data_IF_029800769925
#
_entry.id   IF_029800769925
#
_cell.length_a   1.000
_cell.length_b   1.000
_cell.length_c   1.000
_cell.angle_alpha   90.00
_cell.angle_beta   90.00
_cell.angle_gamma   90.00
#
_symmetry.space_group_name_H-M   'P 1'
#
loop_
_entity.id
_entity.type
_entity.pdbx_description
1 polymer ?
#
# COMPACT_ATOMS: atom_id res chain seq x y z
N UNK A 1 24.38 30.39 -89.60
CA UNK A 1 25.43 30.44 -88.58
C UNK A 1 24.26 31.29 -87.53
N UNK A 2 24.77 30.36 -85.84
CA UNK A 2 24.14 31.08 -84.86
C UNK A 2 23.00 31.71 -84.62
N UNK A 3 22.34 31.43 -84.36
CA UNK A 3 20.72 32.50 -83.20
C UNK A 3 19.90 31.43 -82.10
N UNK A 4 20.40 30.35 -82.67
CA UNK A 4 19.59 29.19 -81.49
C UNK A 4 20.34 29.13 -79.91
N UNK A 5 21.42 29.80 -79.78
CA UNK A 5 22.51 29.48 -78.45
C UNK A 5 22.13 30.78 -77.26
N UNK A 6 21.45 31.99 -77.98
CA UNK A 6 21.21 33.02 -77.24
C UNK A 6 20.55 33.35 -76.04
N UNK A 7 19.28 32.27 -76.47
CA UNK A 7 17.92 32.64 -75.52
C UNK A 7 18.01 31.73 -74.10
N UNK A 8 18.68 30.28 -74.61
CA UNK A 8 19.08 29.54 -73.20
C UNK A 8 20.33 30.29 -72.38
N UNK A 9 21.23 31.13 -72.78
CA UNK A 9 22.26 31.66 -71.59
C UNK A 9 21.23 33.02 -70.99
N UNK A 10 20.04 33.65 -71.23
CA UNK A 10 19.47 34.82 -70.77
C UNK A 10 17.91 33.83 -69.84
N UNK A 11 17.01 32.62 -70.65
CA UNK A 11 16.28 32.11 -69.70
C UNK A 11 17.02 31.13 -68.07
N UNK A 12 17.79 30.81 -68.55
CA UNK A 12 19.14 29.90 -67.10
C UNK A 12 18.48 30.74 -65.91
N UNK A 13 19.31 32.00 -66.27
CA UNK A 13 19.25 32.95 -64.82
C UNK A 13 18.23 33.75 -64.63
N UNK A 14 17.31 33.81 -65.47
CA UNK A 14 15.83 34.31 -65.08
C UNK A 14 15.33 33.69 -64.35
N UNK A 15 15.17 32.03 -64.58
CA UNK A 15 14.33 30.75 -64.52
C UNK A 15 14.93 30.93 -63.01
N UNK A 16 16.62 30.42 -62.35
CA UNK A 16 17.52 30.43 -61.54
C UNK A 16 16.66 31.89 -60.35
N UNK A 17 16.46 32.96 -61.21
CA UNK A 17 16.04 34.09 -59.76
C UNK A 17 14.83 34.12 -59.74
N UNK A 18 13.79 33.54 -60.95
CA UNK A 18 12.25 33.53 -60.55
C UNK A 18 11.89 32.08 -59.51
N UNK A 19 13.00 31.55 -59.57
CA UNK A 19 12.77 30.21 -58.42
C UNK A 19 13.05 30.67 -57.03
N UNK A 20 14.20 31.47 -56.71
CA UNK A 20 15.18 32.01 -55.55
C UNK A 20 13.70 33.19 -54.75
N UNK A 21 13.36 33.88 -55.96
CA UNK A 21 12.46 34.61 -55.48
C UNK A 21 11.15 33.78 -55.09
N UNK A 22 10.76 33.20 -55.57
CA UNK A 22 9.39 32.15 -54.44
C UNK A 22 10.21 31.50 -53.85
N UNK A 23 11.18 31.23 -53.60
CA UNK A 23 12.15 30.50 -52.21
C UNK A 23 11.99 31.72 -51.36
N UNK A 24 12.43 32.72 -51.06
CA UNK A 24 12.09 34.07 -50.28
C UNK A 24 10.93 34.32 -50.32
N UNK A 25 9.93 34.17 -50.76
CA UNK A 25 8.15 34.88 -50.28
C UNK A 25 7.71 33.56 -49.47
N UNK A 26 7.91 32.42 -50.07
CA UNK A 26 7.76 31.56 -48.77
C UNK A 26 8.30 31.40 -47.59
N UNK A 27 9.53 31.65 -47.43
CA UNK A 27 10.65 31.55 -46.17
C UNK A 27 9.99 32.90 -45.91
N UNK A 28 9.74 34.22 -45.76
CA UNK A 28 8.65 35.38 -45.25
C UNK A 28 7.46 34.70 -44.84
N UNK A 29 6.89 34.01 -45.41
CA UNK A 29 5.79 33.24 -44.85
C UNK A 29 5.81 32.62 -43.48
N UNK A 30 6.65 31.60 -44.09
CA UNK A 30 7.11 30.97 -42.99
C UNK A 30 7.49 31.37 -41.83
N UNK A 31 8.35 32.25 -41.84
CA UNK A 31 8.66 33.22 -41.00
C UNK A 31 7.76 34.56 -39.92
N UNK A 32 6.38 34.34 -40.89
CA UNK A 32 5.26 35.30 -40.52
C UNK A 32 4.79 34.10 -39.73
N UNK A 33 4.05 32.83 -39.82
CA UNK A 33 3.34 31.80 -39.48
C UNK A 33 4.14 31.67 -38.34
N UNK A 34 5.53 31.24 -38.44
CA UNK A 34 6.15 31.22 -36.98
C UNK A 34 6.14 31.89 -35.99
N UNK A 35 6.08 33.37 -35.83
CA UNK A 35 6.15 34.38 -35.49
C UNK A 35 4.29 34.80 -34.76
N UNK A 36 3.55 33.97 -35.36
CA UNK A 36 1.88 33.97 -35.18
C UNK A 36 2.27 32.99 -33.76
N UNK A 37 2.37 31.67 -33.98
CA UNK A 37 2.40 30.58 -33.37
C UNK A 37 3.31 30.83 -31.94
N UNK A 38 4.29 31.66 -32.25
CA UNK A 38 4.62 31.86 -31.07
C UNK A 38 4.12 33.22 -29.95
N UNK A 39 3.60 33.81 -30.40
CA UNK A 39 2.70 35.00 -29.97
C UNK A 39 1.50 34.07 -29.28
N UNK A 40 0.72 33.03 -29.89
CA UNK A 40 -0.42 32.14 -29.45
C UNK A 40 0.35 31.55 -28.14
N UNK A 41 1.31 30.86 -28.78
CA UNK A 41 2.04 30.23 -27.48
C UNK A 41 2.41 30.74 -26.21
N UNK A 42 2.96 31.87 -26.55
CA UNK A 42 3.12 32.69 -25.54
C UNK A 42 1.86 33.32 -24.25
N UNK A 43 0.55 33.68 -24.66
CA UNK A 43 -0.63 33.93 -24.69
C UNK A 43 -0.97 32.25 -23.79
N UNK A 44 -0.86 31.35 -24.54
CA UNK A 44 -1.22 30.46 -23.73
C UNK A 44 -0.78 29.84 -22.35
N UNK A 45 1.09 29.94 -22.40
CA UNK A 45 1.86 29.97 -21.52
C UNK A 45 1.43 31.15 -20.05
N UNK A 46 1.00 32.69 -20.67
CA UNK A 46 0.58 33.61 -20.01
C UNK A 46 -0.80 33.13 -18.75
N UNK A 47 -1.57 33.02 -19.39
CA UNK A 47 -2.85 32.20 -19.12
C UNK A 47 -2.72 31.11 -18.23
N UNK A 48 -1.85 29.66 -18.22
CA UNK A 48 -1.40 29.26 -17.43
C UNK A 48 -0.76 29.94 -16.53
N UNK A 49 -0.31 30.18 -16.33
CA UNK A 49 0.70 31.51 -15.35
C UNK A 49 -0.07 31.88 -14.07
N UNK A 50 -1.47 32.68 -14.67
CA UNK A 50 -2.53 33.83 -14.19
C UNK A 50 -3.03 32.61 -13.58
N UNK A 51 -3.85 31.58 -14.24
CA UNK A 51 -4.48 30.57 -13.28
C UNK A 51 -3.38 29.81 -12.00
N UNK A 52 -2.07 29.67 -12.27
CA UNK A 52 -1.76 29.04 -10.88
C UNK A 52 -1.18 30.09 -9.67
N UNK A 53 -1.33 31.21 -10.27
CA UNK A 53 -1.08 32.34 -9.59
C UNK A 53 -2.88 32.53 -8.97
N UNK A 54 -4.09 32.03 -9.53
CA UNK A 54 -5.27 32.15 -8.61
C UNK A 54 -5.31 30.86 -7.73
N UNK A 55 -4.83 29.34 -7.61
CA UNK A 55 -4.61 28.49 -7.35
C UNK A 55 -3.58 28.68 -5.93
N UNK A 56 -2.48 29.54 -6.31
CA UNK A 56 -1.90 29.85 -5.21
C UNK A 56 -2.52 30.76 -3.87
N UNK A 57 -3.53 31.51 -4.70
CA UNK A 57 -3.59 32.55 -4.01
C UNK A 57 -5.07 31.71 -2.71
N UNK A 58 -5.68 30.74 -3.55
CA UNK A 58 -7.04 29.97 -3.26
C UNK A 58 -6.24 28.67 -1.50
N UNK A 59 -4.78 28.48 -2.22
CA UNK A 59 -4.20 27.78 -0.77
C UNK A 59 -3.82 28.13 -0.15
N UNK A 60 -3.04 29.39 -0.27
CA UNK A 60 -2.87 30.59 0.84
C UNK A 60 -4.15 30.79 1.82
N UNK A 61 -5.34 31.04 1.14
CA UNK A 61 -6.23 31.26 2.00
C UNK A 61 -6.90 29.73 2.74
N UNK A 62 -6.83 29.31 2.62
CA UNK A 62 -7.17 27.68 3.12
C UNK A 62 -6.05 27.01 4.33
N UNK A 63 -4.96 27.66 3.95
CA UNK A 63 -3.85 27.53 5.27
C UNK A 63 -4.38 28.48 6.07
N UNK A 64 -4.24 30.33 5.42
CA UNK A 64 -4.40 30.73 6.80
C UNK A 64 -5.71 31.05 7.32
N UNK A 65 -7.02 30.25 6.92
CA UNK A 65 -8.34 29.53 7.58
C UNK A 65 -8.00 29.15 8.70
N UNK A 66 -7.32 27.62 8.52
CA UNK A 66 -7.22 26.28 9.04
C UNK A 66 -5.91 27.00 10.42
N UNK A 67 -5.15 28.43 9.89
CA UNK A 67 -4.51 28.74 11.12
C UNK A 67 -5.04 28.84 12.23
N UNK A 68 -5.98 30.02 11.51
CA UNK A 68 -6.88 30.86 12.62
C UNK A 68 -7.61 29.74 13.66
N UNK A 69 -8.02 28.37 13.03
CA UNK A 69 -8.66 27.44 13.61
C UNK A 69 -8.07 27.07 15.12
N UNK A 70 -6.94 26.57 14.28
CA UNK A 70 -5.98 26.32 15.31
C UNK A 70 -5.28 27.03 16.53
N UNK A 71 -5.14 28.60 15.98
CA UNK A 71 -4.74 29.28 17.01
C UNK A 71 -5.96 29.67 17.63
N UNK A 72 -7.09 29.64 17.25
CA UNK A 72 -8.26 29.59 18.77
C UNK A 72 -8.55 28.00 19.14
N UNK A 73 -8.12 27.14 18.75
CA UNK A 73 -8.18 25.67 19.42
C UNK A 73 -7.21 25.57 20.90
N UNK A 74 -5.82 26.42 20.05
CA UNK A 74 -4.77 26.78 21.09
C UNK A 74 -5.19 27.29 22.11
N UNK A 75 -5.49 28.46 21.93
CA UNK A 75 -6.04 29.73 23.13
C UNK A 75 -7.58 29.03 23.83
N UNK A 76 -8.26 27.99 23.49
CA UNK A 76 -9.07 27.08 24.30
C UNK A 76 -7.84 25.77 24.90
N UNK A 77 -7.21 25.53 24.29
CA UNK A 77 -6.45 24.47 25.42
C UNK A 77 -5.92 25.16 26.58
N UNK A 78 -5.33 26.45 26.16
CA UNK A 78 -4.55 27.23 27.17
C UNK A 78 -5.38 27.72 28.41
N UNK A 79 -6.53 28.03 27.68
CA UNK A 79 -7.57 29.02 28.76
C UNK A 79 -7.74 27.22 29.85
N UNK A 80 -8.26 26.54 29.25
CA UNK A 80 -8.60 24.55 29.89
C UNK A 80 -7.47 24.47 30.90
N UNK A 81 -6.44 24.48 30.42
CA UNK A 81 -4.69 24.53 31.13
C UNK A 81 -4.46 25.74 32.15
N UNK A 82 -4.67 26.67 31.98
CA UNK A 82 -4.82 27.90 33.57
C UNK A 82 -6.01 27.28 34.34
N UNK A 83 -7.07 27.05 34.03
CA UNK A 83 -8.31 27.00 34.79
C UNK A 83 -7.84 25.69 35.35
N UNK A 84 -6.92 24.49 35.56
CA UNK A 84 -6.66 23.33 35.80
C UNK A 84 -5.25 23.52 36.52
N UNK A 85 -4.77 25.04 36.55
CA UNK A 85 -3.62 25.35 37.64
C UNK A 85 -4.37 25.87 38.55
N UNK A 86 -5.20 26.86 38.39
CA UNK A 86 -6.09 27.41 39.73
C UNK A 86 -7.15 26.66 40.54
N UNK A 87 -6.86 25.65 41.24
CA UNK A 87 -7.58 25.42 42.48
C UNK A 87 -9.24 25.16 42.25
N UNK A 88 -8.93 24.10 41.06
CA UNK A 88 -10.49 22.87 41.33
C UNK A 88 -10.24 21.84 41.27
N UNK A 89 -9.79 20.92 41.99
CA UNK A 89 -9.85 19.54 42.24
C UNK A 89 -11.11 18.72 41.65
N UNK A 90 -11.99 18.99 40.13
CA UNK A 90 -12.22 17.87 39.97
C UNK A 90 -11.38 16.67 39.30
N UNK A 91 -10.74 15.85 40.64
CA UNK A 91 -10.36 14.55 40.21
C UNK A 91 -11.45 13.76 39.41
N UNK A 92 -11.43 13.57 38.09
CA UNK A 92 -12.08 12.98 37.04
C UNK A 92 -11.14 11.48 37.73
N UNK A 93 -11.34 11.09 38.25
CA UNK A 93 -10.36 10.03 38.94
C UNK A 93 -9.81 9.11 38.23
N UNK A 94 -8.22 8.66 37.87
CA UNK A 94 -8.10 8.29 36.67
C UNK A 94 -7.98 6.75 37.43
N UNK A 95 -8.71 6.60 38.54
CA UNK A 95 -9.55 5.06 39.12
C UNK A 95 -10.61 4.81 38.46
N UNK A 96 -11.53 5.69 38.44
CA UNK A 96 -12.89 5.12 37.21
C UNK A 96 -12.39 4.86 35.55
N UNK A 97 -11.41 5.69 35.00
CA UNK A 97 -11.24 5.17 33.73
C UNK A 97 -10.46 3.99 33.95
N UNK A 98 -9.38 3.94 34.74
CA UNK A 98 -8.99 2.07 35.12
C UNK A 98 -9.76 1.33 34.84
N UNK A 99 -10.81 1.71 35.87
CA UNK A 99 -11.79 0.58 36.11
C UNK A 99 -12.78 0.44 34.52
N UNK A 100 -12.81 1.48 34.13
CA UNK A 100 -13.81 1.17 32.93
C UNK A 100 -12.89 0.42 31.86
N UNK A 101 -11.62 0.91 31.63
CA UNK A 101 -10.81 -0.12 30.61
C UNK A 101 -10.62 -1.67 31.36
N UNK A 102 -10.98 -1.89 32.79
CA UNK A 102 -10.41 -3.15 33.25
C UNK A 102 -11.97 -3.81 32.99
N UNK A 103 -12.86 -3.18 33.41
CA UNK A 103 -14.05 -4.02 33.04
C UNK A 103 -14.22 -4.18 31.55
N UNK A 104 -13.72 -3.44 30.71
CA UNK A 104 -14.16 -2.97 29.22
C UNK A 104 -13.16 -4.20 28.79
N UNK A 105 -11.50 -5.02 29.48
CA UNK A 105 -11.23 -5.44 28.93
C UNK A 105 -11.64 -6.60 30.01
N UNK A 106 -11.99 -7.03 30.91
CA UNK A 106 -12.73 -8.45 31.42
C UNK A 106 -13.82 -8.78 30.60
N UNK A 107 -14.93 -8.00 30.47
CA UNK A 107 -15.82 -8.13 29.21
C UNK A 107 -15.12 -8.61 28.04
N UNK A 108 -14.03 -7.94 27.16
CA UNK A 108 -13.99 -8.64 26.00
C UNK A 108 -13.37 -9.99 26.19
N UNK A 109 -12.38 -10.80 27.21
CA UNK A 109 -11.99 -11.67 27.99
C UNK A 109 -12.99 -12.65 28.26
N UNK A 110 -14.26 -12.27 28.80
CA UNK A 110 -15.60 -13.29 28.99
C UNK A 110 -16.11 -13.28 27.79
N UNK A 111 -16.53 -12.00 26.94
CA UNK A 111 -16.79 -12.47 24.99
C UNK A 111 -15.80 -13.40 24.73
N UNK A 112 -14.76 -13.50 24.68
CA UNK A 112 -13.58 -14.51 24.15
C UNK A 112 -13.89 -16.06 24.58
N UNK A 113 -14.27 -16.29 26.12
CA UNK A 113 -14.28 -17.32 26.34
C UNK A 113 -15.71 -17.90 26.35
N UNK A 114 -16.46 -17.32 26.29
CA UNK A 114 -17.88 -17.50 25.58
C UNK A 114 -18.21 -17.65 24.49
N UNK A 115 -17.31 -17.07 23.44
CA UNK A 115 -17.31 -17.63 22.24
C UNK A 115 -16.55 -18.95 21.93
N UNK A 116 -15.91 -19.21 22.83
CA UNK A 116 -14.64 -20.14 22.63
C UNK A 116 -15.59 -21.42 23.12
N UNK A 117 -16.87 -21.27 23.73
CA UNK A 117 -17.67 -22.54 24.24
C UNK A 117 -18.90 -22.64 23.49
N UNK A 118 -19.68 -22.03 23.00
CA UNK A 118 -21.24 -21.64 22.79
C UNK A 118 -20.76 -21.66 20.75
N UNK A 119 -21.25 -22.64 20.01
CA UNK A 119 -21.40 -22.65 18.79
C UNK A 119 -22.74 -22.26 18.57
N UNK A 120 -23.45 -21.44 19.63
CA UNK A 120 -25.12 -21.12 19.24
C UNK A 120 -25.43 -20.24 18.29
N UNK A 121 -24.09 -19.21 17.97
CA UNK A 121 -24.20 -17.86 17.67
C UNK A 121 -24.09 -17.66 16.37
N UNK A 122 -25.06 -17.39 15.38
CA UNK A 122 -25.00 -16.87 13.86
C UNK A 122 -24.01 -15.94 13.52
N UNK A 123 -23.30 -16.19 12.50
CA UNK A 123 -22.34 -15.09 11.97
C UNK A 123 -23.38 -13.92 11.27
N UNK A 124 -23.48 -12.84 12.54
CA UNK A 124 -24.51 -11.77 12.02
C UNK A 124 -24.12 -10.15 11.27
N UNK A 125 -23.04 -10.35 10.68
CA UNK A 125 -22.27 -9.42 9.90
C UNK A 125 -20.85 -9.23 10.03
N UNK A 126 -20.25 -8.89 9.18
CA UNK A 126 -18.67 -8.79 9.07
C UNK A 126 -18.57 -6.53 8.98
N UNK A 127 -17.47 -6.69 10.17
CA UNK A 127 -17.52 -4.73 10.23
C UNK A 127 -16.31 -4.59 9.00
N UNK A 128 -16.22 -3.08 9.13
CA UNK A 128 -15.52 -2.61 8.11
C UNK A 128 -14.29 -3.32 8.18
N UNK A 129 -13.67 -3.39 7.02
CA UNK A 129 -11.78 -4.00 6.61
C UNK A 129 -10.94 -3.15 7.47
N UNK A 130 -9.85 -3.63 8.67
CA UNK A 130 -8.61 -3.09 8.65
C UNK A 130 -7.45 -3.17 7.79
N UNK A 131 -7.30 -2.55 6.97
CA UNK A 131 -5.94 -2.78 6.03
C UNK A 131 -4.69 -2.77 7.40
N UNK A 132 -4.11 -3.80 7.90
CA UNK A 132 -2.94 -3.83 8.80
C UNK A 132 -1.28 -3.44 7.77
N UNK A 133 -1.32 -3.87 6.64
CA UNK A 133 -0.04 -3.78 5.93
C UNK A 133 -0.42 -4.41 4.37
N UNK A 134 0.01 -3.36 3.39
CA UNK A 134 0.34 -3.40 2.07
C UNK A 134 2.19 -4.69 2.11
N UNK A 135 1.65 -6.08 1.61
CA UNK A 135 2.73 -6.57 1.55
C UNK A 135 3.13 -7.70 1.33
N UNK A 136 4.20 -8.27 0.47
CA UNK A 136 3.93 -10.08 -0.39
C UNK A 136 3.96 -10.07 -1.91
N UNK A 137 3.39 -10.71 -2.30
CA UNK A 137 2.59 -11.06 -3.54
C UNK A 137 1.39 -10.57 -3.63
N UNK A 138 0.98 -10.84 -5.11
CA UNK A 138 -0.79 -10.59 -5.50
C UNK A 138 -1.23 -11.92 -4.19
N UNK A 139 -0.58 -13.20 -4.42
CA UNK A 139 -1.64 -14.45 -3.78
C UNK A 139 -0.23 -14.47 -2.37
N UNK A 140 -1.37 -15.11 -0.97
CA UNK A 140 -0.37 -15.38 0.01
C UNK A 140 -1.57 -15.49 1.35
N UNK A 141 -0.88 -15.54 2.62
CA UNK A 141 -1.27 -15.80 4.04
C UNK A 141 -0.82 -15.66 4.93
N UNK A 142 -1.74 -14.69 5.94
CA UNK A 142 -0.86 -14.62 6.69
C UNK A 142 -1.62 -14.46 8.19
N UNK A 143 -1.11 -15.44 9.48
CA UNK A 143 -1.84 -15.28 10.87
C UNK A 143 -0.97 -15.62 12.01
N UNK A 144 -1.87 -15.46 12.79
CA UNK A 144 -1.52 -15.96 14.37
C UNK A 144 -1.50 -17.07 14.54
N UNK A 145 -0.97 -18.01 15.77
CA UNK A 145 -1.54 -19.36 15.91
C UNK A 145 -2.36 -18.97 17.13
N UNK A 146 -3.64 -18.95 17.19
CA UNK A 146 -5.28 -19.43 18.37
C UNK A 146 -4.23 -20.13 19.19
N UNK A 147 -3.49 -21.09 18.79
CA UNK A 147 -3.15 -22.38 20.26
C UNK A 147 -2.45 -22.04 20.76
N UNK A 148 -1.37 -21.14 20.81
CA UNK A 148 -0.48 -20.48 21.62
C UNK A 148 -0.49 -19.41 22.25
N UNK A 149 -0.16 -18.85 23.47
CA UNK A 149 -0.22 -17.44 24.18
C UNK A 149 0.39 -16.48 23.05
N UNK A 150 1.84 -16.90 22.53
CA UNK A 150 2.35 -16.15 21.88
C UNK A 150 1.98 -15.23 20.77
N UNK A 151 2.37 -13.65 20.31
CA UNK A 151 2.48 -12.59 20.08
C UNK A 151 2.72 -13.20 18.66
N UNK A 152 3.58 -13.78 17.81
CA UNK A 152 4.23 -14.00 16.86
C UNK A 152 2.75 -14.48 15.64
N UNK A 153 3.35 -13.48 15.10
CA UNK A 153 2.58 -13.60 13.09
C UNK A 153 3.59 -14.34 12.49
N UNK A 154 2.68 -15.36 11.27
CA UNK A 154 3.76 -15.67 9.99
C UNK A 154 3.00 -15.19 8.99
N UNK A 155 3.52 -14.71 7.93
CA UNK A 155 3.39 -14.70 6.68
C UNK A 155 3.49 -15.46 5.63
N UNK A 156 3.29 -15.62 4.92
CA UNK A 156 3.26 -17.22 4.06
C UNK A 156 2.95 -16.56 2.55
N UNK A 157 4.04 -16.03 1.71
CA UNK A 157 3.85 -15.29 0.45
C UNK A 157 3.77 -16.17 -0.11
N UNK A 158 2.99 -15.61 -1.72
CA UNK A 158 2.89 -16.60 -2.89
C UNK A 158 2.18 -18.10 -2.98
N UNK A 159 1.67 -18.16 -3.80
CA UNK A 159 0.72 -19.29 -3.65
C UNK A 159 1.63 -20.60 -3.83
N UNK A 160 3.30 -20.60 -4.56
CA UNK A 160 3.75 -21.90 -4.16
C UNK A 160 5.28 -21.22 -4.04
N UNK A 161 5.39 -21.41 -2.43
CA UNK A 161 6.74 -21.18 -1.99
C UNK A 161 6.97 -22.19 -0.55
N UNK A 162 8.31 -22.16 -0.34
CA UNK A 162 8.87 -22.80 0.76
C UNK A 162 9.32 -22.30 2.08
N UNK A 163 9.16 -20.80 2.05
CA UNK A 163 9.98 -20.17 3.59
C UNK A 163 9.07 -19.05 3.79
N UNK A 164 8.92 -19.50 4.83
CA UNK A 164 7.90 -18.96 5.87
C UNK A 164 8.86 -17.43 6.29
N UNK A 165 7.85 -16.44 6.87
CA UNK A 165 8.06 -15.11 7.64
C UNK A 165 7.77 -15.26 9.04
N UNK A 166 8.25 -16.01 10.36
CA UNK A 166 8.18 -15.24 11.40
C UNK A 166 8.36 -14.16 12.01
N UNK A 167 7.41 -13.56 12.58
CA UNK A 167 7.76 -12.09 12.94
C UNK A 167 7.68 -11.91 14.74
N UNK A 168 8.04 -11.38 15.32
CA UNK A 168 7.92 -11.75 16.97
C UNK A 168 6.64 -10.96 17.37
N UNK A 169 6.10 -10.11 16.52
CA UNK A 169 4.77 -9.12 17.23
C UNK A 169 4.28 -8.69 16.22
N UNK A 170 2.95 -7.97 16.03
CA UNK A 170 2.61 -7.18 15.47
C UNK A 170 3.15 -5.83 14.86
N UNK A 171 3.96 -5.35 15.75
CA UNK A 171 4.64 -3.94 15.28
C UNK A 171 5.97 -4.26 14.48
N UNK A 172 6.66 -5.39 14.83
CA UNK A 172 7.86 -5.80 13.96
C UNK A 172 7.58 -6.47 12.35
N UNK A 173 6.35 -6.69 12.48
CA UNK A 173 5.30 -6.68 11.13
C UNK A 173 4.68 -5.41 10.32
N UNK A 174 4.77 -4.26 11.35
CA UNK A 174 4.20 -3.43 10.45
C UNK A 174 5.30 -2.59 10.30
N UNK A 175 6.54 -2.38 10.52
CA UNK A 175 7.61 -1.97 10.44
C UNK A 175 7.96 -1.75 8.59
N UNK A 176 8.61 -0.73 8.60
CA UNK A 176 9.01 -0.58 6.90
C UNK A 176 10.24 -2.19 6.64
N UNK A 177 11.00 -1.83 7.73
CA UNK A 177 12.27 -2.95 7.29
C UNK A 177 11.84 -4.35 7.92
N UNK A 178 10.39 -4.56 8.11
CA UNK A 178 9.99 -5.71 8.29
C UNK A 178 11.12 -7.03 8.30
N UNK A 179 11.37 -7.60 6.76
CA UNK A 179 11.74 -8.46 6.01
C UNK A 179 12.77 -9.27 6.86
N UNK A 180 14.12 -7.89 7.02
CA UNK A 180 15.08 -8.06 7.70
C UNK A 180 15.01 -8.43 9.34
N UNK A 181 13.70 -8.18 10.21
CA UNK A 181 13.33 -8.71 11.16
C UNK A 181 12.51 -10.01 11.44
N UNK A 182 12.22 -10.22 10.23
CA UNK A 182 11.56 -11.36 10.30
C UNK A 182 12.41 -12.51 10.32
N UNK A 183 12.24 -13.64 11.42
CA UNK A 183 12.94 -15.08 11.19
C UNK A 183 12.28 -15.88 10.12
N UNK A 184 13.30 -16.50 9.60
CA UNK A 184 13.04 -17.30 7.81
C UNK A 184 12.88 -18.49 8.97
N UNK A 185 11.84 -19.47 7.92
CA UNK A 185 11.64 -20.76 8.05
C UNK A 185 11.73 -21.46 6.72
N UNK A 186 12.46 -22.03 6.67
CA UNK A 186 12.23 -23.07 5.50
C UNK A 186 12.02 -24.21 5.22
N UNK A 187 11.07 -24.24 4.86
CA UNK A 187 9.90 -25.85 4.45
C UNK A 187 10.66 -26.90 4.14
N UNK A 188 10.99 -28.66 4.15
CA UNK A 188 11.45 -29.32 3.69
C UNK A 188 11.12 -29.30 1.97
N UNK A 189 9.89 -28.86 1.56
CA UNK A 189 9.27 -29.17 0.59
C UNK A 189 8.17 -27.67 0.46
N UNK A 190 7.76 -27.34 -0.96
CA UNK A 190 7.17 -26.28 -0.83
C UNK A 190 5.58 -26.34 -0.37
N UNK A 191 5.15 -26.08 -0.54
CA UNK A 191 3.33 -25.31 -0.53
C UNK A 191 2.83 -25.10 -2.11
N UNK A 192 1.64 -25.59 -1.73
CA UNK A 192 0.50 -25.00 -2.64
C UNK A 192 -0.34 -24.75 -2.54
N UNK A 193 -1.16 -23.24 -2.63
CA UNK A 193 -2.33 -22.28 -2.55
C UNK A 193 -1.71 -21.49 -1.72
N UNK A 194 -3.06 -21.36 -0.90
CA UNK A 194 -3.12 -20.03 0.18
C UNK A 194 -3.44 -20.64 1.60
N UNK A 195 -4.33 -21.99 1.66
CA UNK A 195 -5.26 -22.75 2.37
C UNK A 195 -4.39 -23.02 3.75
N UNK A 196 -3.13 -22.58 4.19
CA UNK A 196 -2.48 -22.75 5.62
C UNK A 196 -2.98 -22.44 6.76
N UNK A 197 -2.66 -23.28 8.00
CA UNK A 197 -3.51 -22.75 8.93
C UNK A 197 -2.38 -23.64 9.81
N UNK A 198 -1.95 -22.08 10.88
CA UNK A 198 -1.02 -22.77 12.38
C UNK A 198 -1.80 -22.93 13.45
N UNK A 199 -1.21 -24.02 14.22
CA UNK A 199 -2.29 -24.38 15.18
C UNK A 199 -1.22 -25.00 16.08
N UNK A 200 -1.39 -24.83 17.81
CA UNK A 200 -0.13 -25.03 19.02
C UNK A 200 0.95 -25.27 18.28
N UNK A 201 1.49 -24.74 17.19
CA UNK A 201 3.27 -24.49 17.18
C UNK A 201 3.32 -25.74 15.87
N UNK A 202 2.47 -25.81 15.33
CA UNK A 202 2.57 -26.74 13.61
C UNK A 202 1.53 -26.09 12.59
N UNK A 203 2.56 -26.14 11.96
CA UNK A 203 1.74 -25.79 10.11
C UNK A 203 1.53 -26.89 9.64
N UNK A 204 0.13 -26.73 9.09
CA UNK A 204 -0.68 -27.70 8.14
C UNK A 204 -0.67 -26.73 6.83
N UNK A 205 -0.35 -27.49 5.59
CA UNK A 205 -0.09 -27.06 4.65
C UNK A 205 -0.39 -28.02 3.41
N UNK A 206 -1.23 -27.34 2.33
CA UNK A 206 -1.07 -28.80 1.17
C UNK A 206 -0.23 -28.93 0.41
N UNK A 207 0.28 -29.70 -0.17
CA UNK A 207 1.31 -29.74 -1.44
C UNK A 207 0.94 -30.98 -2.60
N UNK A 208 0.80 -30.27 -3.76
CA UNK A 208 0.39 -31.74 -4.95
C UNK A 208 -1.20 -32.29 -4.30
N UNK A 209 -0.96 -33.69 -3.71
CA UNK A 209 -2.32 -34.97 -3.57
C UNK A 209 -2.31 -34.99 -2.02
N UNK A 210 -1.44 -33.81 -1.29
CA UNK A 210 -1.07 -34.38 0.43
C UNK A 210 -1.09 -32.93 1.37
N UNK A 211 -1.67 -33.43 2.38
CA UNK A 211 -1.48 -32.16 3.38
C UNK A 211 -0.67 -32.85 4.48
N UNK A 212 0.06 -31.85 4.83
CA UNK A 212 1.44 -32.11 5.43
C UNK A 212 1.37 -31.23 6.67
N UNK A 213 1.77 -32.22 7.97
CA UNK A 213 2.22 -31.21 9.28
C UNK A 213 3.47 -30.83 9.76
N UNK A 214 4.23 -29.83 9.44
CA UNK A 214 5.18 -29.56 9.85
C UNK A 214 5.59 -28.62 11.22
N UNK A 215 6.77 -28.95 12.03
CA UNK A 215 6.89 -28.79 13.58
C UNK A 215 8.13 -27.89 13.52
N UNK A 216 7.41 -26.15 13.87
CA UNK A 216 8.43 -25.60 14.06
C UNK A 216 9.52 -25.72 15.41
N UNK A 217 9.02 -26.48 15.95
CA UNK A 217 10.11 -27.04 17.50
C UNK A 217 11.06 -28.23 16.64
N UNK A 218 11.15 -28.95 15.95
CA UNK A 218 11.93 -30.06 15.52
C UNK A 218 12.17 -29.59 13.82
N UNK A 219 11.62 -29.18 13.39
CA UNK A 219 11.85 -28.26 12.10
C UNK A 219 12.10 -29.55 11.19
N UNK A 220 10.94 -30.31 11.33
CA UNK A 220 10.71 -31.51 10.38
C UNK A 220 8.94 -31.66 10.55
N UNK A 221 9.13 -32.85 9.12
CA UNK A 221 7.40 -32.88 8.66
C UNK A 221 7.52 -34.46 9.81
N UNK A 222 6.16 -34.08 10.74
CA UNK A 222 5.81 -35.16 11.52
C UNK A 222 4.35 -35.91 10.91
N UNK A 223 3.99 -35.90 10.23
CA UNK A 223 2.95 -36.67 9.60
C UNK A 223 2.14 -35.77 8.13
N UNK A 224 2.42 -36.39 7.26
CA UNK A 224 1.64 -36.21 5.94
C UNK A 224 0.68 -37.82 5.48
N UNK A 225 -0.21 -36.91 4.93
CA UNK A 225 -1.89 -37.49 4.93
C UNK A 225 -1.85 -37.25 3.28
N UNK A 226 -1.97 -38.40 2.04
CA UNK A 226 -2.47 -38.42 1.06
C UNK A 226 -3.79 -38.67 0.61
N UNK A 227 -4.43 -38.04 -0.18
CA UNK A 227 -5.88 -37.78 -0.53
C UNK A 227 -6.06 -38.99 -1.69
N UNK A 228 -6.28 -40.08 -1.84
CA UNK A 228 -7.26 -40.56 -3.14
C UNK A 228 -7.86 -41.18 -3.19
N UNK A 229 -9.20 -40.83 -4.42
CA UNK A 229 -10.70 -40.53 -4.03
C UNK A 229 -11.58 -41.21 -3.56
N UNK A 230 -10.71 -42.42 -3.22
CA UNK A 230 -11.73 -43.38 -1.90
C UNK A 230 -10.47 -44.12 -0.49
N UNK A 231 -9.46 -43.29 -0.42
CA UNK A 231 -8.84 -43.55 0.38
C UNK A 231 -7.60 -42.83 0.85
N UNK A 232 -7.04 -42.91 2.47
CA UNK A 232 -6.09 -41.78 3.30
C UNK A 232 -5.24 -43.23 3.29
N UNK A 233 -4.19 -42.41 2.55
CA UNK A 233 -2.87 -42.73 3.18
C UNK A 233 -2.11 -42.17 4.23
N UNK A 234 -1.67 -43.08 5.73
CA UNK A 234 -1.21 -41.63 6.30
C UNK A 234 0.22 -42.31 6.63
N UNK A 235 1.29 -41.26 6.79
CA UNK A 235 2.72 -41.53 6.73
C UNK A 235 2.82 -40.82 8.60
N UNK A 236 3.08 -40.75 9.25
CA UNK A 236 3.63 -40.69 10.73
C UNK A 236 4.87 -40.99 10.87
N UNK A 237 5.48 -39.96 11.33
CA UNK A 237 7.03 -39.84 11.78
C UNK A 237 6.72 -39.47 13.39
N UNK A 238 7.29 -39.53 14.04
CA UNK A 238 7.86 -39.16 15.64
C UNK A 238 8.36 -37.86 15.62
N UNK A 239 8.16 -36.84 16.02
CA UNK A 239 8.48 -35.56 15.85
C UNK A 239 8.10 -35.39 17.44
N UNK A 240 9.35 -35.60 18.48
CA UNK A 240 9.46 -35.09 20.20
C UNK A 240 9.81 -33.45 19.57
#
# INVERSE_FOLDING_TARGET
SSQSGSWASIFRPLMIFTQAAKRLEKCNQDILDYVEEFRDFSKMVLSRLAGLNNYKAEVKSEVENLLTRIERAQRDIDYFGSVTDSNTCIEVHEDLVKQQLFEEAEEKKKLKLMLNASCDHMLAGIKSLKVVKKTGDKHGSWMKDPGKKHTKIYLLNGSVNNVILEFANIMTFMESNHTLKARRVTLPFPWEGTGHVIYQGFLFYHRYVAAAKYSFLSASICHLSMFFSVSLLVCQKECS
#
